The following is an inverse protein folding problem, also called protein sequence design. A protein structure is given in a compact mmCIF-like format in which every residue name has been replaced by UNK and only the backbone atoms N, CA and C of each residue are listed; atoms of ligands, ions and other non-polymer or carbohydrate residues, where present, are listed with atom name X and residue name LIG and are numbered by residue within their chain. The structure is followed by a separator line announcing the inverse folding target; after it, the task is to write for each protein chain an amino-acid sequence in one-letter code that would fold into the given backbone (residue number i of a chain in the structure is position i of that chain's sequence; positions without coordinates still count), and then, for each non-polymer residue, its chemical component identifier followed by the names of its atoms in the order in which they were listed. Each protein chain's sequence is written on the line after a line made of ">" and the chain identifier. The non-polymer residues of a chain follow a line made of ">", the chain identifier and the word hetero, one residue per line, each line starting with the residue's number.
data_IF_066236202465
#
_entry.id   IF_066236202465
#
_cell.length_a   1.000
_cell.length_b   1.000
_cell.length_c   1.000
_cell.angle_alpha   90.00
_cell.angle_beta   90.00
_cell.angle_gamma   90.00
#
_symmetry.space_group_name_H-M   'P 1'
#
loop_
_entity.id
_entity.type
_entity.pdbx_description
1 polymer ?
#
# COMPACT_ATOMS: atom_id res chain seq x y z
N UNK A 1 -10.33 -5.79 19.25
CA UNK A 1 -9.20 -5.07 19.31
C UNK A 1 -9.99 -4.08 18.60
N UNK A 2 -10.38 -4.27 17.17
CA UNK A 2 -10.76 -2.73 16.83
C UNK A 2 -11.72 -1.81 16.98
N UNK A 3 -12.37 -2.01 18.56
CA UNK A 3 -13.51 -1.66 19.01
C UNK A 3 -12.55 -0.08 20.01
N UNK A 4 -11.57 -0.61 20.36
CA UNK A 4 -10.64 0.21 21.29
C UNK A 4 -10.35 1.29 20.43
N UNK A 5 -10.01 0.86 19.16
CA UNK A 5 -8.88 1.67 18.72
C UNK A 5 -10.01 2.99 18.39
N UNK A 6 -11.21 2.43 17.80
CA UNK A 6 -12.45 3.33 17.14
C UNK A 6 -13.10 4.42 18.22
N UNK A 7 -13.06 3.72 19.48
CA UNK A 7 -13.46 4.45 20.91
C UNK A 7 -12.39 5.63 21.29
N UNK A 8 -11.44 5.71 20.57
CA UNK A 8 -10.12 6.61 20.94
C UNK A 8 -10.10 7.41 20.34
N UNK A 9 -10.63 6.97 18.61
CA UNK A 9 -11.30 8.35 17.74
C UNK A 9 -12.72 9.11 17.96
N UNK A 10 -13.29 8.89 18.38
CA UNK A 10 -14.85 9.02 18.62
C UNK A 10 -14.65 10.28 18.93
N UNK A 11 -14.10 10.80 19.90
CA UNK A 11 -14.74 12.07 20.35
C UNK A 11 -13.83 13.61 19.85
N UNK A 12 -12.40 12.74 19.25
CA UNK A 12 -11.30 13.69 18.35
C UNK A 12 -11.38 13.86 16.87
N UNK A 13 -11.69 13.18 16.33
CA UNK A 13 -12.19 13.00 14.98
C UNK A 13 -13.19 11.94 14.80
N UNK A 14 -14.50 11.83 14.64
CA UNK A 14 -15.82 11.17 14.32
C UNK A 14 -16.08 10.80 12.98
N UNK A 15 -14.91 11.50 11.77
CA UNK A 15 -15.21 11.25 10.78
C UNK A 15 -14.24 10.01 10.37
N UNK A 16 -12.95 10.19 11.32
CA UNK A 16 -12.14 8.97 10.89
C UNK A 16 -12.55 7.57 11.48
N UNK A 17 -13.46 7.92 12.36
CA UNK A 17 -13.96 6.84 13.64
C UNK A 17 -14.86 6.19 13.05
N UNK A 18 -15.98 7.12 12.24
CA UNK A 18 -16.67 5.95 10.67
C UNK A 18 -16.04 5.24 10.05
N UNK A 19 -15.06 6.41 9.43
CA UNK A 19 -14.64 5.68 8.46
C UNK A 19 -13.89 4.36 8.66
N UNK A 20 -13.36 4.15 9.99
CA UNK A 20 -12.88 2.58 10.44
C UNK A 20 -13.68 1.97 10.70
N UNK A 21 -14.41 2.33 11.37
CA UNK A 21 -15.68 0.81 11.40
C UNK A 21 -16.04 0.69 10.29
N UNK A 22 -16.14 1.26 9.52
CA UNK A 22 -16.60 0.75 7.57
C UNK A 22 -15.61 -0.10 7.14
N UNK A 23 -14.44 0.53 6.93
CA UNK A 23 -13.52 -0.45 6.07
C UNK A 23 -12.15 -0.78 6.79
N UNK A 24 -12.42 -1.00 8.33
CA UNK A 24 -10.93 -1.94 9.01
C UNK A 24 -11.06 -3.29 8.33
N UNK A 25 -11.85 -3.63 8.16
CA UNK A 25 -11.93 -5.20 7.33
C UNK A 25 -10.84 -4.87 6.06
N UNK A 26 -11.04 -3.98 5.15
CA UNK A 26 -10.21 -3.76 3.98
C UNK A 26 -8.64 -3.45 4.54
N UNK A 27 -8.36 -2.68 5.20
CA UNK A 27 -7.37 -1.68 6.06
C UNK A 27 -6.48 -3.14 6.75
N UNK A 28 -7.07 -4.47 7.18
CA UNK A 28 -6.41 -5.22 7.84
C UNK A 28 -6.25 -6.83 6.82
N UNK A 29 -6.94 -6.21 5.91
CA UNK A 29 -6.35 -7.31 4.75
C UNK A 29 -4.62 -8.22 4.37
N UNK A 30 -4.19 -6.81 4.43
CA UNK A 30 -2.22 -7.60 4.20
C UNK A 30 -2.10 -8.48 5.29
N UNK A 31 -2.70 -8.46 6.71
CA UNK A 31 -2.65 -9.68 7.51
C UNK A 31 -2.34 -10.81 7.37
N UNK A 32 -3.72 -11.00 5.84
CA UNK A 32 -3.20 -12.49 5.55
C UNK A 32 -2.41 -12.98 4.48
N UNK A 33 -1.64 -12.38 4.31
CA UNK A 33 0.03 -12.55 3.50
C UNK A 33 1.05 -12.63 5.17
N UNK A 34 1.76 -13.41 4.75
CA UNK A 34 3.19 -14.15 5.32
C UNK A 34 3.52 -12.39 6.13
N UNK A 35 3.80 -12.64 7.22
CA UNK A 35 4.62 -12.50 8.19
C UNK A 35 5.80 -10.92 7.43
N UNK A 36 6.67 -11.86 6.72
CA UNK A 36 7.41 -10.93 5.70
C UNK A 36 7.25 -10.16 4.68
N UNK A 37 6.33 -10.30 4.50
CA UNK A 37 5.72 -9.14 3.75
C UNK A 37 4.66 -8.50 3.88
N UNK A 38 4.10 -8.31 5.26
CA UNK A 38 3.45 -7.36 5.60
C UNK A 38 4.33 -5.55 5.89
N UNK A 39 5.40 -5.60 6.05
CA UNK A 39 5.94 -4.26 5.94
C UNK A 39 5.96 -3.50 4.60
N UNK A 40 5.86 -4.66 3.13
CA UNK A 40 6.26 -4.49 2.01
C UNK A 40 4.69 -3.97 1.66
N UNK A 41 3.79 -4.44 2.07
CA UNK A 41 2.50 -4.53 1.29
C UNK A 41 1.52 -3.54 1.80
N UNK A 42 2.03 -2.78 3.34
CA UNK A 42 0.91 -1.82 4.18
C UNK A 42 1.87 -0.59 3.72
N UNK A 43 3.08 -0.79 3.15
CA UNK A 43 3.83 0.40 2.81
C UNK A 43 3.43 1.22 1.60
N UNK A 44 3.13 2.67 1.48
CA UNK A 44 2.84 3.42 0.55
C UNK A 44 4.02 4.03 -0.13
N UNK A 45 5.27 4.04 -0.06
CA UNK A 45 6.71 4.74 -0.30
C UNK A 45 6.70 4.61 -1.79
N UNK A 46 6.72 3.29 -1.99
CA UNK A 46 6.64 2.67 -3.83
C UNK A 46 5.59 3.43 -4.64
N UNK A 47 4.66 3.69 -4.12
CA UNK A 47 3.36 4.58 -4.96
C UNK A 47 3.43 6.07 -4.72
N UNK A 48 4.17 6.48 -3.14
CA UNK A 48 4.61 7.71 -3.17
C UNK A 48 5.65 8.22 -4.41
N UNK A 49 6.39 7.45 -4.59
CA UNK A 49 7.60 7.38 -5.24
C UNK A 49 7.25 7.99 -6.93
N UNK A 50 6.83 6.73 -7.04
CA UNK A 50 5.65 6.65 -8.96
C UNK A 50 5.01 7.93 -8.87
N UNK A 51 4.38 8.39 -7.43
CA UNK A 51 3.29 9.67 -8.17
C UNK A 51 4.41 10.91 -8.14
N UNK A 52 4.93 10.81 -7.23
CA UNK A 52 5.80 12.10 -7.38
C UNK A 52 6.77 12.42 -8.64
N UNK A 53 7.37 11.26 -9.17
CA UNK A 53 7.99 10.94 -10.68
C UNK A 53 6.93 11.24 -11.49
N UNK A 54 6.01 11.02 -11.48
CA UNK A 54 4.41 11.58 -12.58
C UNK A 54 4.30 12.51 -12.30
N UNK A 55 4.21 13.21 -11.12
CA UNK A 55 3.70 14.54 -10.99
C UNK A 55 4.60 15.53 -11.65
N UNK A 56 6.04 15.22 -11.50
CA UNK A 56 7.42 15.96 -12.22
C UNK A 56 7.58 16.04 -13.60
N UNK A 57 6.83 14.81 -14.19
CA UNK A 57 7.39 14.75 -15.74
C UNK A 57 6.05 15.55 -16.27
N UNK A 58 4.94 15.31 -15.77
CA UNK A 58 3.63 16.10 -15.90
C UNK A 58 3.63 17.73 -15.77
N UNK A 59 4.18 18.05 -14.76
CA UNK A 59 4.36 19.56 -14.62
C UNK A 59 5.27 20.52 -15.92
N UNK A 60 5.80 19.54 -16.32
CA UNK A 60 7.20 20.51 -17.48
C UNK A 60 6.36 20.39 -18.88
N UNK A 61 5.08 19.62 -19.13
CA UNK A 61 4.33 19.42 -19.90
C UNK A 61 3.61 21.00 -19.61
N UNK A 62 3.04 20.76 -18.88
CA UNK A 62 1.69 21.35 -18.74
C UNK A 62 0.54 21.29 -18.72
N UNK A 63 0.53 20.65 -20.17
CA UNK A 63 -0.98 20.54 -21.08
C UNK A 63 -1.03 19.76 -22.05
N UNK A 64 -1.77 18.60 -22.09
CA UNK A 64 -1.65 17.46 -23.35
C UNK A 64 -2.50 17.62 -24.41
N UNK A 65 -2.45 17.45 -25.63
CA UNK A 65 -3.08 17.88 -26.84
C UNK A 65 -3.88 16.63 -26.95
N UNK A 66 -3.44 15.51 -26.53
CA UNK A 66 -4.54 14.60 -25.97
C UNK A 66 -4.39 13.25 -25.49
N UNK A 67 -5.04 12.13 -25.15
CA UNK A 67 -4.76 11.01 -23.94
C UNK A 67 -3.33 10.49 -24.51
N UNK A 68 -3.53 10.14 -25.72
CA UNK A 68 -2.30 9.42 -26.03
C UNK A 68 -0.64 9.83 -25.84
N UNK A 69 -0.69 11.20 -26.20
CA UNK A 69 0.20 11.97 -25.44
C UNK A 69 0.75 12.35 -23.94
N UNK A 70 -0.26 11.98 -23.26
CA UNK A 70 0.15 10.87 -21.78
C UNK A 70 0.39 10.24 -21.81
N UNK A 71 -0.04 8.80 -22.49
CA UNK A 71 -0.08 7.72 -22.02
C UNK A 71 1.88 7.40 -23.18
N UNK A 72 2.11 8.14 -23.74
CA UNK A 72 3.51 7.85 -23.85
C UNK A 72 4.67 8.48 -23.22
N UNK A 73 4.13 9.24 -22.14
CA UNK A 73 4.68 9.74 -21.06
C UNK A 73 5.09 8.10 -20.22
N UNK A 74 3.97 8.03 -19.35
CA UNK A 74 2.95 7.76 -18.25
C UNK A 74 3.79 5.93 -18.57
N UNK A 75 3.32 5.37 -19.67
CA UNK A 75 3.48 3.74 -19.78
C UNK A 75 5.39 3.95 -19.82
N UNK A 76 6.08 4.19 -20.52
CA UNK A 76 7.23 3.93 -20.56
C UNK A 76 7.83 4.10 -18.72
N UNK A 77 7.35 5.29 -18.15
CA UNK A 77 7.76 5.52 -16.66
C UNK A 77 7.19 4.12 -15.96
N UNK A 78 6.04 3.54 -16.08
CA UNK A 78 5.44 2.34 -15.36
C UNK A 78 6.18 1.62 -15.75
N UNK A 79 6.75 0.96 -16.88
CA UNK A 79 7.63 -0.10 -17.17
C UNK A 79 8.82 -0.29 -16.87
N UNK A 80 9.80 1.00 -16.90
CA UNK A 80 10.47 1.16 -16.12
C UNK A 80 10.77 0.97 -14.57
N UNK A 81 9.69 1.70 -13.75
CA UNK A 81 9.37 1.04 -12.46
C UNK A 81 9.40 -0.03 -11.97
N UNK A 82 8.20 -0.75 -12.82
CA UNK A 82 8.01 -2.25 -12.49
C UNK A 82 9.30 -3.03 -12.48
N UNK A 83 9.82 -3.03 -13.90
CA UNK A 83 10.87 -3.58 -14.28
C UNK A 83 12.35 -3.48 -12.77
N UNK A 84 12.29 -2.22 -12.17
CA UNK A 84 13.20 -2.15 -10.89
C UNK A 84 12.23 -2.87 -9.66
N UNK A 85 11.15 -2.93 -9.91
CA UNK A 85 10.56 -3.70 -8.98
C UNK A 85 10.48 -5.73 -8.61
N UNK A 86 10.95 -5.58 -10.02
CA UNK A 86 11.13 -6.91 -10.30
C UNK A 86 12.32 -7.94 -9.97
N UNK A 87 13.14 -6.31 -10.44
CA UNK A 87 14.92 -6.81 -10.13
C UNK A 87 14.98 -7.08 -8.58
N UNK A 88 14.21 -6.35 -8.16
CA UNK A 88 14.87 -5.97 -6.72
C UNK A 88 13.33 -7.26 -5.74
N UNK A 89 13.22 -8.08 -6.35
CA UNK A 89 12.15 -8.91 -5.47
C UNK A 89 11.63 -8.50 -4.50
N UNK A 90 10.42 -7.25 -4.62
CA UNK A 90 10.02 -6.87 -4.33
C UNK A 90 8.65 -7.45 -3.11
N UNK A 91 8.08 -8.58 -3.77
CA UNK A 91 7.62 -9.14 -2.81
C UNK A 91 7.92 -10.70 -3.63
N UNK A 92 8.28 -11.96 -2.81
CA UNK A 92 9.05 -12.83 -3.40
C UNK A 92 8.32 -14.16 -3.58
N UNK A 93 7.77 -14.44 -4.64
CA UNK A 93 6.95 -15.36 -4.84
C UNK A 93 6.69 -16.92 -4.09
N UNK A 94 8.26 -16.85 -3.97
CA UNK A 94 8.80 -18.05 -3.44
C UNK A 94 8.11 -18.25 -2.26
N UNK A 95 7.80 -17.18 -1.11
CA UNK A 95 7.32 -17.01 0.19
C UNK A 95 5.88 -16.52 0.31
N UNK A 96 5.13 -16.93 -0.58
CA UNK A 96 3.77 -16.59 -0.43
C UNK A 96 2.64 -17.76 -0.11
N UNK A 97 3.23 -19.32 0.34
CA UNK A 97 2.74 -20.76 1.09
C UNK A 97 3.11 -19.66 1.95
N UNK A 98 1.28 -20.15 3.08
CA UNK A 98 1.70 -19.93 4.43
C UNK A 98 2.32 -20.92 5.02
N UNK A 99 3.33 -19.52 5.86
CA UNK A 99 4.32 -20.12 6.86
C UNK A 99 3.31 -20.98 8.03
N UNK A 100 3.12 -21.97 8.35
CA UNK A 100 2.41 -22.80 9.17
C UNK A 100 2.89 -22.51 11.10
N UNK A 101 4.33 -22.07 10.76
CA UNK A 101 4.17 -21.53 12.39
C UNK A 101 4.01 -19.80 12.19
N UNK A 102 2.56 -19.87 13.04
CA UNK A 102 2.05 -18.60 13.34
C UNK A 102 3.24 -18.58 14.86
N UNK A 103 3.83 -17.78 14.76
CA UNK A 103 4.71 -17.37 16.58
C UNK A 103 3.32 -17.40 17.30
N UNK A 104 3.28 -17.80 17.72
CA UNK A 104 2.31 -17.76 19.26
C UNK A 104 2.91 -16.19 20.50
N UNK A 105 3.42 -15.30 19.82
CA UNK A 105 3.60 -14.46 20.53
C UNK A 105 3.10 -13.14 21.17
N UNK A 106 1.84 -13.30 20.32
CA UNK A 106 0.58 -12.26 20.77
C UNK A 106 -0.29 -12.66 21.86
N UNK A 107 -0.44 -14.15 22.49
CA UNK A 107 -1.19 -14.57 23.23
C UNK A 107 -0.63 -14.09 24.63
N UNK A 108 -0.22 -13.86 25.11
CA UNK A 108 0.11 -13.75 26.36
C UNK A 108 0.58 -12.53 27.22
N UNK A 109 -0.46 -11.03 27.41
CA UNK A 109 -0.51 -10.62 28.57
C UNK A 109 -1.72 -9.30 28.17
N UNK A 110 -3.22 -10.05 28.70
CA UNK A 110 -3.99 -9.28 29.62
C UNK A 110 -5.06 -9.88 30.66
#
# INVERSE_FOLDING_TARGET
>A
MAHGMIAAYEERMPKLARFLEENIADAITFLAFPKPHHRKIHSTNVLERLNKEVKRRTKVVGAFPCEESVLRLLVPLAVDTNAKWLDRKYVSWENLEHDENVDDEFTEKS
#
